data_IF_334708099177
#
_entry.id   IF_334708099177
#
_cell.length_a   1.000
_cell.length_b   1.000
_cell.length_c   1.000
_cell.angle_alpha   90.00
_cell.angle_beta   90.00
_cell.angle_gamma   90.00
#
_symmetry.space_group_name_H-M   'P 1'
#
loop_
_entity.id
_entity.type
_entity.pdbx_description
1 polymer ?
#
# COMPACT_ATOMS: atom_id res chain seq x y z
N UNK A 1 -11.96 -5.99 -62.82
CA UNK A 1 -12.39 -4.75 -62.77
C UNK A 1 -13.48 -4.94 -61.66
N UNK A 2 -12.88 -3.88 -61.19
CA UNK A 2 -13.55 -2.44 -60.77
C UNK A 2 -14.55 -2.42 -60.28
N UNK A 3 -15.08 -2.17 -59.00
CA UNK A 3 -15.34 -0.70 -58.96
C UNK A 3 -14.85 -0.42 -56.92
N UNK A 4 -13.90 0.28 -56.93
CA UNK A 4 -14.09 1.45 -55.83
C UNK A 4 -15.08 2.76 -55.73
N UNK A 5 -15.57 3.27 -54.67
CA UNK A 5 -16.51 4.42 -54.23
C UNK A 5 -16.86 4.12 -53.42
N UNK A 6 -16.89 5.19 -52.00
CA UNK A 6 -16.76 6.27 -52.04
C UNK A 6 -16.56 6.88 -50.31
N UNK A 7 -15.16 7.90 -50.54
CA UNK A 7 -15.12 7.98 -48.83
C UNK A 7 -16.01 8.62 -47.94
N UNK A 8 -16.23 7.95 -46.95
CA UNK A 8 -16.84 9.14 -45.89
C UNK A 8 -15.69 9.12 -44.92
N UNK A 9 -15.22 10.26 -44.90
CA UNK A 9 -14.21 10.88 -43.94
C UNK A 9 -14.91 11.16 -42.53
N UNK A 10 -15.08 10.38 -41.54
CA UNK A 10 -15.55 10.51 -40.02
C UNK A 10 -14.14 11.09 -39.17
N UNK A 11 -14.43 12.24 -39.12
CA UNK A 11 -13.29 13.11 -37.79
C UNK A 11 -13.85 12.93 -36.72
N UNK A 12 -12.37 11.48 -35.80
CA UNK A 12 -13.43 11.68 -34.30
C UNK A 12 -12.59 13.12 -33.48
N UNK A 13 -13.44 13.63 -33.11
CA UNK A 13 -12.90 15.14 -32.87
C UNK A 13 -11.94 14.46 -31.41
N UNK A 14 -10.92 15.36 -31.06
CA UNK A 14 -9.68 15.39 -29.80
C UNK A 14 -10.73 15.42 -29.01
N UNK A 15 -11.30 14.78 -27.87
CA UNK A 15 -11.55 15.17 -26.60
C UNK A 15 -10.51 15.77 -25.77
N UNK A 16 -10.94 16.83 -24.99
CA UNK A 16 -9.78 16.71 -23.83
C UNK A 16 -9.96 15.92 -22.82
N UNK A 17 -9.51 14.50 -23.08
CA UNK A 17 -10.15 13.60 -21.84
C UNK A 17 -9.60 14.05 -20.82
N UNK A 18 -10.50 15.19 -19.77
CA UNK A 18 -9.74 15.03 -18.15
C UNK A 18 -9.09 13.73 -17.64
N UNK A 19 -7.83 14.73 -17.67
CA UNK A 19 -6.98 13.46 -16.55
C UNK A 19 -7.81 13.43 -15.29
N UNK A 20 -8.98 12.84 -14.76
CA UNK A 20 -9.30 12.44 -13.59
C UNK A 20 -8.21 11.84 -12.72
N UNK A 21 -7.59 13.23 -12.13
CA UNK A 21 -6.70 12.60 -11.18
C UNK A 21 -7.22 11.43 -10.26
N UNK A 22 -6.96 10.66 -10.83
CA UNK A 22 -6.81 9.19 -9.74
C UNK A 22 -7.09 9.36 -8.19
N UNK A 23 -8.23 9.55 -7.49
CA UNK A 23 -7.96 9.87 -6.19
C UNK A 23 -6.57 9.54 -5.69
N UNK A 24 -5.62 10.16 -5.47
CA UNK A 24 -4.58 9.53 -4.73
C UNK A 24 -4.94 8.79 -3.35
N UNK A 25 -5.80 7.93 -3.32
CA UNK A 25 -5.64 7.68 -1.80
C UNK A 25 -4.99 7.04 -0.79
N UNK A 26 -4.55 8.16 0.08
CA UNK A 26 -3.52 7.77 1.14
C UNK A 26 -3.85 6.74 1.64
N UNK A 27 -2.94 5.89 2.46
CA UNK A 27 -3.84 5.09 3.48
C UNK A 27 -2.77 4.91 4.68
N UNK A 28 -4.00 5.31 5.91
CA UNK A 28 -3.30 5.30 7.40
C UNK A 28 -2.18 4.18 7.55
N UNK A 29 -1.02 4.36 8.44
CA UNK A 29 0.18 3.60 8.30
C UNK A 29 -0.18 3.58 9.72
N UNK A 30 0.30 2.70 10.48
CA UNK A 30 -0.31 3.24 12.28
C UNK A 30 1.02 1.67 13.02
N UNK A 31 1.72 1.90 13.63
CA UNK A 31 2.52 1.15 14.50
C UNK A 31 3.37 1.44 15.89
N UNK A 32 3.11 -0.04 16.57
CA UNK A 32 3.93 0.15 17.92
C UNK A 32 5.50 0.01 17.78
N UNK A 33 6.29 0.39 18.80
CA UNK A 33 7.76 0.87 18.39
C UNK A 33 8.37 0.21 19.31
N UNK A 34 9.30 -0.85 19.68
CA UNK A 34 9.96 -1.24 20.94
C UNK A 34 9.56 -1.29 22.20
N UNK A 35 7.96 -1.81 22.04
CA UNK A 35 7.22 -2.51 23.19
C UNK A 35 6.20 -0.93 23.72
N UNK A 36 6.25 -0.02 23.16
CA UNK A 36 5.48 1.45 23.56
C UNK A 36 4.08 1.02 23.16
N UNK A 37 3.57 1.64 24.26
CA UNK A 37 2.38 1.12 24.62
C UNK A 37 1.25 2.17 23.65
N UNK A 38 1.58 3.30 23.28
CA UNK A 38 0.71 4.10 22.12
C UNK A 38 1.35 3.71 20.83
N UNK A 39 0.60 3.66 19.62
CA UNK A 39 1.21 3.64 17.93
C UNK A 39 1.63 4.69 17.76
N UNK A 40 2.43 5.17 17.23
CA UNK A 40 2.31 6.13 16.06
C UNK A 40 1.37 6.01 14.92
N UNK A 41 1.31 7.21 14.30
CA UNK A 41 0.16 6.94 12.84
C UNK A 41 0.80 8.08 12.18
N UNK A 42 0.97 7.54 10.64
CA UNK A 42 0.83 8.66 9.69
C UNK A 42 0.38 7.88 8.23
N UNK A 43 0.24 9.51 7.04
CA UNK A 43 -0.37 8.86 6.21
C UNK A 43 0.62 8.45 5.00
N UNK A 44 0.49 8.00 4.21
CA UNK A 44 1.46 7.23 3.29
C UNK A 44 0.57 7.51 2.02
N UNK A 45 1.13 8.15 0.94
CA UNK A 45 0.36 8.20 -0.12
C UNK A 45 0.53 6.76 -0.96
N UNK A 46 -1.10 6.69 -1.59
CA UNK A 46 -0.91 5.10 -2.21
C UNK A 46 -1.62 4.40 -1.17
N UNK A 47 -2.11 3.13 -2.09
CA UNK A 47 -2.97 2.14 -0.91
C UNK A 47 -1.70 1.15 -0.98
N UNK A 48 -0.86 0.87 -2.07
CA UNK A 48 0.41 0.24 -2.03
C UNK A 48 1.82 0.41 -0.89
N UNK A 49 2.08 0.23 0.03
CA UNK A 49 3.29 0.29 0.90
C UNK A 49 4.10 -0.63 1.08
N UNK A 50 4.98 -0.98 0.77
CA UNK A 50 6.24 -2.18 1.16
C UNK A 50 6.77 -1.93 1.79
N UNK A 51 7.44 -2.72 2.78
CA UNK A 51 8.47 -2.53 3.69
C UNK A 51 9.21 -1.84 3.93
N UNK A 52 10.04 -1.53 2.45
CA UNK A 52 10.88 -0.65 2.44
C UNK A 52 10.54 0.60 2.35
N UNK A 53 9.81 0.99 2.21
CA UNK A 53 8.46 2.09 2.17
C UNK A 53 8.19 2.66 3.44
N UNK A 54 7.45 1.65 4.67
CA UNK A 54 7.58 1.74 5.54
C UNK A 54 8.71 1.42 6.64
N UNK A 55 9.92 1.24 6.59
CA UNK A 55 11.41 1.29 7.37
C UNK A 55 11.60 2.92 7.25
N UNK A 56 11.54 3.61 5.47
CA UNK A 56 11.56 5.05 5.85
C UNK A 56 10.65 6.37 6.56
N UNK A 57 9.86 5.27 7.18
CA UNK A 57 8.79 6.14 8.39
C UNK A 57 9.48 6.43 10.01
N UNK A 58 10.47 5.42 9.83
CA UNK A 58 10.66 5.37 11.05
C UNK A 58 12.16 6.18 11.30
N UNK A 59 12.51 7.10 12.64
CA UNK A 59 13.06 8.13 12.74
C UNK A 59 14.28 7.37 13.46
N UNK A 60 14.19 6.75 13.91
CA UNK A 60 15.54 5.84 14.43
C UNK A 60 16.32 5.05 14.15
N UNK A 61 17.49 4.63 13.88
CA UNK A 61 18.59 3.52 13.37
C UNK A 61 18.24 2.20 14.09
N UNK A 62 18.04 1.35 13.54
CA UNK A 62 18.62 -0.04 14.51
C UNK A 62 18.25 -1.40 13.47
N UNK A 63 18.53 -2.54 13.77
CA UNK A 63 18.27 -3.49 13.43
C UNK A 63 16.63 -4.29 14.26
N UNK A 64 15.66 -4.42 13.36
CA UNK A 64 14.50 -5.04 13.87
C UNK A 64 13.47 -5.63 13.19
N UNK A 65 12.97 -6.00 14.02
CA UNK A 65 11.79 -7.38 12.98
C UNK A 65 10.60 -6.39 13.11
N UNK A 66 9.78 -7.05 11.98
CA UNK A 66 8.89 -6.35 11.31
C UNK A 66 7.93 -7.26 11.66
N UNK A 67 6.60 -7.29 12.11
CA UNK A 67 5.94 -7.95 11.87
C UNK A 67 4.60 -6.28 12.04
N UNK A 68 2.92 -7.45 11.26
CA UNK A 68 1.83 -6.61 10.61
C UNK A 68 0.75 -7.40 10.62
N UNK A 69 -0.18 -6.75 11.68
CA UNK A 69 -1.78 -7.16 11.48
C UNK A 69 -1.96 -7.72 10.00
N UNK A 70 -2.96 -9.31 10.00
CA UNK A 70 -3.09 -9.95 8.69
C UNK A 70 -4.23 -10.58 9.16
N UNK A 71 -5.92 -10.61 8.68
CA UNK A 71 -6.45 -11.54 8.44
C UNK A 71 -5.89 -12.60 8.46
N UNK A 72 -6.74 -13.93 9.50
CA UNK A 72 -6.02 -14.91 9.21
C UNK A 72 -7.44 -15.72 9.75
N UNK A 73 -7.48 -17.05 8.98
CA UNK A 73 -8.48 -18.48 9.10
C UNK A 73 -7.78 -19.94 10.51
N UNK A 74 -6.63 -19.64 10.23
CA UNK A 74 -5.90 -20.44 11.39
C UNK A 74 -5.83 -20.35 12.61
N UNK A 75 -6.23 -19.53 13.44
CA UNK A 75 -6.60 -18.86 14.70
C UNK A 75 -7.82 -18.81 14.77
N UNK A 76 -8.38 -18.82 16.09
CA UNK A 76 -9.66 -18.56 16.47
C UNK A 76 -9.84 -17.35 16.93
N UNK A 77 -8.78 -16.50 17.31
CA UNK A 77 -8.73 -14.86 17.04
C UNK A 77 -9.15 -14.20 15.81
N UNK A 78 -9.02 -14.68 14.54
CA UNK A 78 -9.18 -14.28 13.32
C UNK A 78 -8.44 -13.43 12.34
N UNK A 79 -6.98 -13.02 13.30
CA UNK A 79 -6.00 -12.19 13.12
C UNK A 79 -4.85 -12.57 13.15
N UNK A 80 -3.72 -12.55 12.81
CA UNK A 80 -1.99 -12.61 13.63
C UNK A 80 -1.16 -11.37 12.77
N UNK A 81 -0.22 -11.23 13.79
CA UNK A 81 0.77 -10.55 12.85
C UNK A 81 1.88 -11.55 12.53
N UNK A 82 1.63 -11.18 11.26
CA UNK A 82 3.10 -11.54 9.88
C UNK A 82 4.15 -11.29 10.26
N UNK A 83 5.37 -11.91 10.05
CA UNK A 83 6.51 -11.29 9.88
C UNK A 83 7.42 -11.37 8.56
N UNK A 84 7.56 -9.86 8.24
CA UNK A 84 7.82 -9.43 6.75
C UNK A 84 9.13 -8.99 6.96
N UNK A 85 10.55 -9.30 6.03
CA UNK A 85 11.17 -9.63 6.22
C UNK A 85 12.25 -9.20 4.87
N UNK A 86 11.45 -8.84 3.74
CA UNK A 86 11.84 -8.43 2.30
C UNK A 86 11.58 -7.01 1.97
N UNK A 87 12.00 -6.02 1.20
CA UNK A 87 11.91 -4.56 1.46
C UNK A 87 10.89 -4.45 0.15
N UNK A 88 10.67 -5.55 -0.76
CA UNK A 88 9.95 -5.29 -1.79
C UNK A 88 8.54 -5.95 -1.64
N UNK A 89 8.32 -6.71 -0.70
CA UNK A 89 6.87 -7.08 0.58
C UNK A 89 6.13 -6.46 0.34
N UNK A 90 5.28 -6.02 -0.24
CA UNK A 90 3.88 -5.49 -0.07
C UNK A 90 3.18 -5.65 1.60
N UNK A 91 2.77 -4.46 2.17
CA UNK A 91 2.54 -4.99 3.86
C UNK A 91 1.06 -5.18 3.57
N UNK A 92 0.21 -5.99 4.61
CA UNK A 92 -1.12 -6.53 4.54
C UNK A 92 -1.88 -5.67 5.53
N UNK A 93 -3.10 -5.30 4.62
CA UNK A 93 -4.02 -4.02 5.39
C UNK A 93 -5.08 -5.00 5.90
N UNK A 94 -5.30 -4.26 7.18
CA UNK A 94 -6.02 -4.59 8.20
C UNK A 94 -7.23 -3.36 8.44
N UNK A 95 -8.56 -3.56 7.90
CA UNK A 95 -9.53 -3.07 8.10
C UNK A 95 -9.20 -1.26 7.88
N UNK A 96 -8.78 -1.42 6.42
CA UNK A 96 -8.10 0.04 5.70
C UNK A 96 -6.78 0.93 6.31
N UNK A 97 -6.20 -0.05 6.88
CA UNK A 97 -5.38 0.60 7.55
C UNK A 97 -3.93 -0.42 7.49
N UNK A 98 -2.36 0.08 7.56
CA UNK A 98 -2.09 -0.81 7.78
C UNK A 98 -1.14 -1.12 9.48
N UNK A 99 -1.56 -1.96 10.06
CA UNK A 99 -1.55 -2.00 11.83
C UNK A 99 0.39 -2.66 11.93
N UNK A 100 0.97 -2.05 11.59
CA UNK A 100 2.59 -2.92 12.47
C UNK A 100 3.24 -2.89 14.04
N UNK A 101 3.91 -3.45 14.31
CA UNK A 101 4.92 -3.74 15.44
C UNK A 101 6.27 -3.78 15.14
N UNK A 102 6.99 -3.02 15.44
CA UNK A 102 8.86 -3.10 14.91
C UNK A 102 8.86 -3.15 16.45
N UNK A 103 9.79 -4.55 16.57
CA UNK A 103 10.73 -5.33 17.43
C UNK A 103 12.40 -4.89 17.56
N UNK A 104 12.57 -4.80 18.34
CA UNK A 104 14.22 -4.38 18.61
C UNK A 104 14.81 -5.76 18.56
N UNK A 105 16.06 -6.01 17.80
CA UNK A 105 16.90 -7.33 17.46
C UNK A 105 17.96 -6.62 18.77
N UNK A 106 18.35 -7.58 19.76
CA UNK A 106 19.17 -7.51 20.58
C UNK A 106 20.77 -8.41 19.88
#
# INVERSE_FOLDING_TARGET
MSLVFLHGRLKPQKRPGSGASQPCENIVVAYYFCGEPIPYRTLVKGRVVTLGQFKELLTKKGNYRYYFKKVSDEFDCGVVFEEVREDDTILPIFEEKIIGKVEKID
#
